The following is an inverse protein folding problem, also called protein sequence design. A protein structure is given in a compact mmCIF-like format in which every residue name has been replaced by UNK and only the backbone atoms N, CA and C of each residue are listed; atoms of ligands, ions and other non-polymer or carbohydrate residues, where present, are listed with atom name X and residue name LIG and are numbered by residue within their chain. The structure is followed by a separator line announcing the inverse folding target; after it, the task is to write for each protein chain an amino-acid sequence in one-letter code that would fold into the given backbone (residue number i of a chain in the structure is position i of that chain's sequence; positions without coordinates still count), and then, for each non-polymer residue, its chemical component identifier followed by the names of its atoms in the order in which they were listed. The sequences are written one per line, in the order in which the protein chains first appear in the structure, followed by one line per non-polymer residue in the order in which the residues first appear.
data_IF_428222100580
#
_entry.id   IF_428222100580
#
_cell.length_a   1.000
_cell.length_b   1.000
_cell.length_c   1.000
_cell.angle_alpha   90.00
_cell.angle_beta   90.00
_cell.angle_gamma   90.00
#
_symmetry.space_group_name_H-M   'P 1'
#
loop_
_entity.id
_entity.type
_entity.pdbx_description
1 polymer ?
#
# COMPACT_ATOMS: atom_id res chain seq x y z
N UNK A 1 -0.14 4.85 -16.64
CA UNK A 1 0.82 4.96 -16.26
C UNK A 1 1.84 5.13 -16.84
N UNK A 2 2.18 5.00 -18.53
CA UNK A 2 3.23 5.11 -19.04
C UNK A 2 2.94 6.35 -19.90
N UNK A 3 0.99 6.22 -20.29
CA UNK A 3 0.61 7.94 -20.98
C UNK A 3 1.49 9.05 -20.48
N UNK A 4 0.94 9.15 -18.92
CA UNK A 4 1.24 10.71 -18.29
C UNK A 4 1.23 10.11 -16.82
N UNK A 5 0.67 9.78 -15.98
CA UNK A 5 0.99 9.13 -14.75
C UNK A 5 2.28 8.74 -13.89
N UNK A 6 2.93 8.36 -14.50
CA UNK A 6 4.27 8.83 -14.31
C UNK A 6 4.73 9.90 -14.17
N UNK A 7 4.92 10.34 -15.50
CA UNK A 7 5.56 12.15 -15.49
C UNK A 7 4.39 13.23 -14.58
N UNK A 8 3.25 12.58 -14.23
CA UNK A 8 2.47 13.60 -13.21
C UNK A 8 2.70 13.31 -11.29
N UNK A 9 3.24 11.83 -11.89
CA UNK A 9 3.70 12.02 -10.28
C UNK A 9 5.32 11.94 -9.69
N UNK A 10 6.14 12.06 -10.71
CA UNK A 10 7.72 11.83 -10.74
C UNK A 10 8.66 13.08 -11.56
N UNK A 11 7.51 13.87 -12.33
CA UNK A 11 8.41 14.82 -12.59
C UNK A 11 9.05 16.01 -11.79
N UNK A 12 10.10 16.39 -11.51
CA UNK A 12 11.26 17.47 -10.91
C UNK A 12 11.06 18.89 -11.55
N UNK A 13 10.32 18.62 -12.10
CA UNK A 13 9.97 20.06 -13.23
C UNK A 13 8.67 20.59 -12.61
N UNK A 14 7.59 19.68 -12.33
CA UNK A 14 6.07 20.07 -12.04
C UNK A 14 6.07 21.00 -10.34
N UNK A 15 4.83 21.59 -10.61
CA UNK A 15 5.09 22.61 -9.27
C UNK A 15 4.69 21.94 -8.01
N UNK A 16 4.28 22.91 -7.09
CA UNK A 16 3.96 21.91 -5.81
C UNK A 16 2.70 20.32 -5.22
N UNK A 17 2.01 21.27 -6.72
CA UNK A 17 0.43 20.13 -6.43
C UNK A 17 0.95 18.29 -7.38
N UNK A 18 1.52 19.10 -8.51
CA UNK A 18 1.47 17.70 -9.63
C UNK A 18 2.83 17.86 -10.16
N UNK A 19 3.18 17.09 -10.75
CA UNK A 19 4.49 16.55 -12.36
C UNK A 19 3.71 17.69 -13.51
N UNK A 20 4.77 17.72 -14.14
CA UNK A 20 4.30 18.03 -16.04
C UNK A 20 4.48 16.66 -16.92
N UNK A 21 4.65 17.29 -17.89
CA UNK A 21 4.63 16.54 -19.09
C UNK A 21 6.06 15.67 -19.69
N UNK A 22 7.03 16.19 -18.85
CA UNK A 22 8.39 15.93 -19.23
C UNK A 22 8.68 14.36 -19.77
N UNK A 23 7.97 13.64 -18.77
CA UNK A 23 8.14 12.21 -19.49
C UNK A 23 6.75 11.43 -19.77
N UNK A 24 6.12 12.30 -20.52
CA UNK A 24 4.81 11.19 -21.29
C UNK A 24 5.19 10.44 -22.21
N UNK A 25 4.40 9.52 -22.45
CA UNK A 25 4.86 8.82 -23.39
C UNK A 25 5.86 7.58 -22.81
N UNK A 26 6.79 8.08 -21.43
CA UNK A 26 7.40 7.17 -20.80
C UNK A 26 8.69 7.49 -21.97
N UNK A 27 8.59 8.66 -22.20
CA UNK A 27 10.10 9.78 -23.40
C UNK A 27 11.02 9.84 -21.53
N UNK A 28 12.25 9.94 -22.44
CA UNK A 28 12.91 10.75 -21.58
C UNK A 28 13.54 9.56 -19.80
N UNK A 29 13.47 8.42 -20.55
CA UNK A 29 13.51 7.67 -19.19
C UNK A 29 15.14 6.70 -19.80
N UNK A 30 15.93 6.48 -19.10
CA UNK A 30 17.00 5.90 -19.41
C UNK A 30 17.49 5.07 -18.27
N UNK A 31 19.26 5.79 -18.18
CA UNK A 31 20.22 4.89 -17.43
C UNK A 31 20.41 5.86 -15.98
N UNK A 32 19.69 7.37 -16.46
CA UNK A 32 19.92 8.29 -15.10
C UNK A 32 18.77 8.36 -14.80
N UNK A 33 19.67 8.46 -13.13
CA UNK A 33 18.28 8.73 -11.87
C UNK A 33 17.44 10.01 -11.81
N UNK A 34 16.01 9.65 -11.21
CA UNK A 34 15.56 10.96 -10.94
C UNK A 34 15.67 11.25 -9.68
N UNK A 35 15.88 12.54 -9.23
CA UNK A 35 15.70 12.96 -8.01
C UNK A 35 14.76 12.52 -7.00
N UNK A 36 14.24 12.14 -5.60
CA UNK A 36 15.67 12.17 -4.86
C UNK A 36 16.05 10.76 -4.90
N UNK A 37 15.51 9.67 -5.98
CA UNK A 37 15.75 7.92 -5.94
C UNK A 37 17.59 7.90 -6.55
N UNK A 38 18.20 7.18 -6.32
CA UNK A 38 19.50 6.75 -6.74
C UNK A 38 18.91 5.75 -7.85
N UNK A 39 17.90 4.96 -8.18
CA UNK A 39 17.55 4.35 -9.01
C UNK A 39 17.43 5.11 -10.60
N UNK A 40 18.19 4.24 -11.44
CA UNK A 40 17.73 4.57 -13.41
C UNK A 40 16.22 4.34 -13.24
N UNK A 41 15.70 5.56 -13.87
CA UNK A 41 14.83 5.98 -14.23
C UNK A 41 13.70 4.90 -14.59
N UNK A 42 14.42 3.78 -15.92
CA UNK A 42 13.54 2.98 -15.71
C UNK A 42 13.44 2.16 -15.55
N UNK A 43 13.78 1.72 -14.48
CA UNK A 43 13.91 0.55 -13.02
C UNK A 43 12.58 1.12 -12.25
N UNK A 44 12.97 2.72 -12.00
CA UNK A 44 11.89 3.20 -11.17
C UNK A 44 10.97 3.29 -11.35
N UNK A 45 10.17 3.41 -12.98
CA UNK A 45 9.33 3.65 -14.08
C UNK A 45 8.60 2.71 -13.55
N UNK A 46 9.25 0.94 -14.01
CA UNK A 46 8.74 0.33 -13.46
C UNK A 46 8.31 -0.15 -12.34
N UNK A 47 8.98 -0.55 -11.33
CA UNK A 47 8.94 -0.17 -9.77
C UNK A 47 7.56 0.27 -9.25
N UNK A 48 7.15 1.86 -9.79
CA UNK A 48 6.41 2.43 -9.25
C UNK A 48 5.17 1.93 -9.69
N UNK A 49 5.22 2.21 -11.12
CA UNK A 49 4.05 1.70 -11.74
C UNK A 49 3.45 -0.03 -11.58
N UNK A 50 3.72 -0.54 -10.46
CA UNK A 50 3.61 -1.97 -9.67
C UNK A 50 2.87 -0.93 -8.24
N UNK A 51 3.59 0.16 -7.83
CA UNK A 51 1.87 0.73 -7.37
C UNK A 51 0.96 1.47 -7.87
N UNK A 52 0.80 1.96 -8.74
CA UNK A 52 -0.05 2.72 -9.18
C UNK A 52 -0.83 1.26 -9.55
N UNK A 53 -0.18 0.16 -10.10
CA UNK A 53 -1.14 -1.02 -10.51
C UNK A 53 -1.90 -1.87 -9.00
N UNK A 54 -1.29 -1.77 -8.35
CA UNK A 54 -1.83 -2.81 -7.16
C UNK A 54 -2.95 -1.69 -6.76
N UNK A 55 -2.52 -0.50 -6.73
CA UNK A 55 -3.81 0.94 -5.89
C UNK A 55 -5.10 0.32 -6.78
N UNK A 56 -5.08 0.48 -8.27
CA UNK A 56 -6.09 0.50 -8.95
C UNK A 56 -7.22 -1.25 -8.66
N UNK A 57 -5.92 -1.94 -8.47
CA UNK A 57 -6.26 -3.67 -8.14
C UNK A 57 -7.14 -3.21 -6.81
N UNK A 58 -6.94 -2.72 -5.97
CA UNK A 58 -7.40 -2.72 -4.09
C UNK A 58 -8.60 -1.71 -4.50
N UNK A 59 -8.88 -0.45 -5.23
CA UNK A 59 -9.82 0.10 -5.65
C UNK A 59 -11.08 -0.89 -5.95
N UNK A 60 -10.61 -1.19 -7.52
CA UNK A 60 -11.59 -1.91 -7.95
C UNK A 60 -12.09 -3.64 -7.46
N UNK A 61 -10.90 -3.98 -6.58
CA UNK A 61 -11.37 -5.32 -5.83
C UNK A 61 -12.66 -5.08 -4.54
N UNK A 62 -12.68 -3.70 -4.42
CA UNK A 62 -13.60 -3.34 -3.43
C UNK A 62 -15.03 -3.56 -3.66
N UNK A 63 -15.19 -3.35 -5.41
CA UNK A 63 -16.76 -3.01 -5.31
C UNK A 63 -16.70 -4.13 -7.40
N UNK A 64 -15.56 -5.17 -7.46
CA UNK A 64 -15.54 -6.46 -8.52
C UNK A 64 -16.62 -6.84 -8.94
N UNK A 65 -17.40 -7.39 -8.22
CA UNK A 65 -19.07 -7.72 -8.44
C UNK A 65 -20.12 -7.15 -8.57
N UNK A 66 -20.20 -5.94 -8.39
CA UNK A 66 -21.09 -4.81 -8.50
C UNK A 66 -20.91 -3.58 -10.05
N UNK A 67 -19.63 -4.11 -10.77
CA UNK A 67 -19.59 -3.04 -11.71
C UNK A 67 -19.51 -3.67 -13.41
N UNK A 68 -19.65 -3.25 -14.49
CA UNK A 68 -18.91 -3.23 -15.60
C UNK A 68 -18.11 -2.84 -16.15
N UNK A 69 -17.34 -3.83 -16.95
CA UNK A 69 -16.23 -4.09 -17.10
C UNK A 69 -15.88 -2.75 -17.72
N UNK A 70 -16.29 -2.14 -18.60
CA UNK A 70 -15.96 -1.30 -19.73
C UNK A 70 -16.16 0.38 -19.04
N UNK A 71 -17.08 0.72 -17.83
CA UNK A 71 -17.38 1.21 -16.89
C UNK A 71 -16.31 1.66 -16.29
N UNK A 72 -15.85 0.58 -15.97
CA UNK A 72 -14.40 0.35 -14.60
C UNK A 72 -13.40 0.76 -14.65
N UNK A 73 -13.00 0.54 -16.48
CA UNK A 73 -11.81 1.11 -16.93
C UNK A 73 -11.53 2.32 -16.91
N UNK A 74 -13.02 2.95 -17.54
CA UNK A 74 -12.50 4.84 -17.65
C UNK A 74 -12.45 4.87 -16.28
N UNK A 75 -13.11 4.38 -15.29
CA UNK A 75 -13.06 4.91 -13.98
C UNK A 75 -11.71 4.72 -13.24
N UNK A 76 -11.41 3.63 -13.66
CA UNK A 76 -9.62 3.19 -13.00
C UNK A 76 -8.25 3.98 -14.04
N UNK A 77 -8.74 4.11 -14.83
CA UNK A 77 -8.15 5.38 -15.58
C UNK A 77 -8.54 6.99 -15.32
N UNK A 78 -9.44 7.30 -14.97
CA UNK A 78 -9.43 8.53 -14.90
C UNK A 78 -8.85 8.56 -13.02
N UNK A 79 -9.13 7.70 -12.32
CA UNK A 79 -9.29 7.81 -10.87
C UNK A 79 -8.02 7.74 -10.89
N UNK A 80 -7.26 6.84 -11.35
CA UNK A 80 -5.63 6.72 -11.28
C UNK A 80 -5.07 8.11 -11.66
N UNK A 81 -5.47 8.48 -12.47
CA UNK A 81 -4.86 10.29 -13.34
C UNK A 81 -5.41 11.21 -12.17
N UNK A 82 -6.42 11.71 -11.54
CA UNK A 82 -7.01 12.38 -11.03
C UNK A 82 -6.66 12.40 -9.43
N UNK A 83 -6.21 11.37 -8.93
CA UNK A 83 -6.66 10.85 -7.59
C UNK A 83 -5.11 10.12 -7.20
N UNK A 84 -4.79 8.59 -8.05
CA UNK A 84 -3.76 8.56 -7.21
C UNK A 84 -2.57 9.66 -7.76
N UNK A 85 -2.18 9.90 -8.75
CA UNK A 85 -1.04 10.80 -9.05
C UNK A 85 -0.63 11.96 -8.48
N UNK A 86 -2.00 12.68 -8.61
CA UNK A 86 -1.92 13.57 -7.36
C UNK A 86 -1.36 13.08 -6.05
N UNK A 87 -1.56 12.52 -5.52
CA UNK A 87 -1.63 12.06 -3.90
C UNK A 87 -0.49 11.14 -3.93
N UNK A 88 0.76 10.61 -5.13
CA UNK A 88 1.90 10.06 -4.74
C UNK A 88 2.46 11.25 -5.22
N UNK A 89 2.07 12.05 -5.98
CA UNK A 89 3.26 13.28 -6.00
C UNK A 89 3.71 13.88 -4.70
N UNK A 90 2.15 14.36 -4.19
CA UNK A 90 2.70 14.95 -3.05
C UNK A 90 3.45 14.05 -2.04
N UNK A 91 3.18 12.80 -2.00
CA UNK A 91 4.18 12.13 -0.83
C UNK A 91 5.34 12.03 -1.09
N UNK A 92 5.53 11.54 -2.62
CA UNK A 92 6.80 10.76 -2.55
C UNK A 92 7.62 11.76 -3.75
N UNK A 93 7.19 12.91 -4.17
CA UNK A 93 7.75 13.45 -5.63
C UNK A 93 8.71 14.84 -4.70
N UNK A 94 9.89 14.96 -4.68
CA UNK A 94 10.50 16.06 -4.44
C UNK A 94 10.38 16.92 -4.25
N UNK A 95 9.31 17.68 -5.22
CA UNK A 95 8.35 18.78 -4.88
C UNK A 95 7.47 18.98 -4.42
N UNK A 96 6.59 18.00 -4.06
CA UNK A 96 5.48 17.60 -3.65
C UNK A 96 5.33 18.62 -2.40
N UNK A 97 3.86 18.76 -1.66
CA UNK A 97 3.88 19.35 -0.69
C UNK A 97 4.01 18.62 0.59
N UNK A 98 3.26 17.82 0.35
CA UNK A 98 3.68 16.95 1.66
C UNK A 98 5.16 16.39 1.92
N UNK A 99 5.78 16.21 1.19
CA UNK A 99 7.19 15.56 1.25
C UNK A 99 7.96 16.61 1.81
N UNK A 100 7.76 17.82 1.23
CA UNK A 100 8.44 19.17 1.72
C UNK A 100 8.08 19.68 3.40
N UNK A 101 6.49 19.13 3.93
CA UNK A 101 6.20 19.37 5.22
C UNK A 101 7.00 18.55 5.94
N UNK A 102 7.65 17.38 5.52
CA UNK A 102 8.32 15.99 6.41
C UNK A 102 7.02 14.95 6.65
N UNK A 103 6.47 14.96 5.77
CA UNK A 103 5.47 13.61 6.06
C UNK A 103 6.14 12.27 5.51
N UNK A 104 6.17 11.57 6.51
CA UNK A 104 7.02 10.00 6.77
C UNK A 104 6.28 9.39 5.71
N UNK A 105 5.92 8.78 4.86
CA UNK A 105 5.74 8.02 4.11
C UNK A 105 6.37 7.02 3.37
N UNK A 106 6.94 5.69 3.88
CA UNK A 106 7.72 5.04 3.54
C UNK A 106 7.64 4.07 2.00
N UNK A 107 6.82 3.47 1.96
CA UNK A 107 5.79 2.72 0.80
C UNK A 107 4.82 2.78 0.52
N UNK A 108 3.92 3.63 0.83
CA UNK A 108 2.69 4.17 0.58
C UNK A 108 1.71 4.37 1.61
N UNK A 109 1.68 4.45 2.77
CA UNK A 109 0.27 4.17 3.56
C UNK A 109 -0.40 5.13 2.74
N UNK A 110 -0.32 6.56 2.23
CA UNK A 110 -0.88 7.20 2.03
C UNK A 110 -1.44 7.05 0.42
N UNK A 111 -0.59 7.37 -0.61
CA UNK A 111 -1.08 6.92 -2.03
C UNK A 111 -1.38 5.40 -2.53
N UNK A 112 -1.32 4.60 -1.39
CA UNK A 112 -2.02 3.18 -1.86
C UNK A 112 -2.78 2.80 -1.19
N UNK A 113 -2.81 2.86 0.33
CA UNK A 113 -3.99 2.44 1.19
C UNK A 113 -4.95 3.19 1.46
N UNK A 114 -4.56 4.27 2.45
CA UNK A 114 -5.46 5.40 2.18
C UNK A 114 -6.14 5.70 0.98
N UNK A 115 -5.48 6.39 0.36
CA UNK A 115 -6.22 6.65 -1.35
C UNK A 115 -7.25 5.12 -1.79
N UNK A 116 -6.96 4.43 -1.87
CA UNK A 116 -7.66 2.83 -2.51
C UNK A 116 -8.72 2.63 -1.60
N UNK A 117 -8.65 2.68 -0.02
CA UNK A 117 -9.29 2.38 0.98
C UNK A 117 -10.99 3.37 1.28
N UNK A 118 -9.93 4.80 1.42
CA UNK A 118 -11.32 5.88 1.13
C UNK A 118 -12.15 5.53 -0.44
N UNK A 119 -11.55 5.53 -1.53
CA UNK A 119 -11.86 5.74 -2.91
C UNK A 119 -12.88 3.63 -2.72
N UNK A 120 -12.47 2.92 -2.26
CA UNK A 120 -13.96 1.66 -1.85
C UNK A 120 -14.52 2.12 -1.51
N UNK A 121 -14.25 2.75 0.09
CA UNK A 121 -15.65 3.54 0.87
C UNK A 121 -16.56 4.75 0.29
N UNK A 122 -15.81 5.66 -0.56
CA UNK A 122 -17.25 6.08 -1.06
C UNK A 122 -17.85 5.48 -2.51
N UNK A 123 -17.08 4.66 -2.95
CA UNK A 123 -17.91 3.79 -4.01
C UNK A 123 -19.15 2.80 -3.29
N UNK A 124 -18.67 2.38 -2.18
CA UNK A 124 -19.29 1.47 -1.09
C UNK A 124 -21.07 2.30 -0.78
N UNK A 125 -20.24 3.67 -0.55
CA UNK A 125 -21.25 4.43 -0.09
C UNK A 125 -22.31 5.10 -1.40
N UNK A 126 -22.04 5.26 -2.48
CA UNK A 126 -22.75 5.05 -4.00
C UNK A 126 -23.26 4.71 -4.46
N UNK A 127 -22.57 3.20 -4.54
CA UNK A 127 -23.24 2.22 -5.31
C UNK A 127 -24.74 1.42 -3.91
N UNK A 128 -24.88 1.95 -2.80
CA UNK A 128 -25.95 1.79 -1.87
C UNK A 128 -25.80 0.30 -0.98
N UNK A 129 -26.97 -0.01 -0.39
CA UNK A 129 -26.61 -1.24 0.29
C UNK A 129 -27.64 -2.77 -0.58
N UNK A 130 -26.68 -4.14 0.04
CA UNK A 130 -27.22 -4.96 -0.95
C UNK A 130 -28.77 -5.02 -0.35
N UNK A 131 -29.38 -5.73 -1.13
CA UNK A 131 -30.64 -5.69 -1.25
C UNK A 131 -30.76 -7.29 -0.43
N UNK A 132 -29.90 -8.31 -0.79
CA UNK A 132 -29.80 -9.24 -0.27
C UNK A 132 -29.11 -9.54 1.16
N UNK A 133 -28.40 -8.44 1.62
CA UNK A 133 -28.34 -8.06 2.73
C UNK A 133 -29.03 -8.67 4.13
N UNK A 134 -29.10 -10.00 4.42
CA UNK A 134 -29.55 -10.30 5.61
C UNK A 134 -28.55 -10.20 6.89
N UNK A 135 -29.01 -9.81 7.96
CA UNK A 135 -28.36 -9.59 9.07
C UNK A 135 -27.47 -11.41 9.22
N UNK A 136 -28.63 -11.74 8.97
CA UNK A 136 -28.47 -13.31 10.07
C UNK A 136 -27.55 -14.33 9.49
N UNK A 137 -27.54 -14.00 8.28
CA UNK A 137 -26.51 -15.08 7.15
C UNK A 137 -24.94 -14.32 7.30
N UNK A 138 -24.42 -15.69 8.59
CA UNK A 138 -22.80 -15.80 8.02
C UNK A 138 -22.06 -15.55 6.98
N UNK A 139 -21.55 -14.78 6.39
CA UNK A 139 -21.28 -14.20 5.30
C UNK A 139 -19.67 -15.24 5.40
N UNK A 140 -19.77 -16.32 4.54
CA UNK A 140 -18.89 -17.35 4.25
C UNK A 140 -18.25 -16.49 2.92
N UNK A 141 -16.64 -17.02 2.77
CA UNK A 141 -15.81 -16.69 1.64
C UNK A 141 -16.18 -17.88 0.51
N UNK A 142 -16.65 -17.25 -0.64
CA UNK A 142 -16.66 -18.48 -1.60
C UNK A 142 -15.30 -19.41 -2.01
N UNK A 143 -14.32 -19.72 -1.01
CA UNK A 143 -13.31 -20.25 -1.15
C UNK A 143 -12.56 -19.81 -0.11
N UNK A 144 -12.02 -20.40 1.14
CA UNK A 144 -11.43 -20.05 1.78
C UNK A 144 -9.38 -20.33 1.30
N UNK A 145 -9.04 -21.17 0.81
CA UNK A 145 -7.94 -21.49 -0.16
C UNK A 145 -7.83 -20.50 -1.12
N UNK A 146 -8.37 -20.07 -1.69
CA UNK A 146 -8.16 -19.04 -2.34
C UNK A 146 -7.52 -17.38 -1.51
N UNK A 147 -8.41 -17.04 -0.40
CA UNK A 147 -8.28 -16.18 0.30
C UNK A 147 -6.45 -15.76 1.02
N UNK A 148 -5.85 -17.73 1.72
CA UNK A 148 -4.97 -18.27 2.09
C UNK A 148 -4.18 -17.94 0.86
N UNK A 149 -4.13 -18.15 -0.26
CA UNK A 149 -2.92 -18.49 -1.13
C UNK A 149 -3.02 -16.71 -1.89
N UNK A 150 -4.68 -15.83 -1.88
CA UNK A 150 -3.87 -14.42 -2.05
C UNK A 150 -3.15 -13.85 -1.17
N UNK A 151 -3.88 -14.27 -0.06
CA UNK A 151 -2.79 -13.72 1.44
C UNK A 151 -1.32 -13.96 1.54
N UNK A 152 -0.66 -15.74 1.48
CA UNK A 152 0.61 -15.57 0.83
C UNK A 152 1.06 -15.22 0.12
N UNK A 153 1.11 -14.76 -1.70
CA UNK A 153 0.93 -14.51 -2.47
C UNK A 153 1.83 -12.77 -2.16
N UNK A 154 0.25 -12.30 -1.17
CA UNK A 154 0.32 -10.68 -1.41
C UNK A 154 1.85 -10.89 0.12
N UNK A 155 1.50 -11.35 0.80
CA UNK A 155 2.83 -11.14 1.86
C UNK A 155 4.11 -11.42 1.12
N UNK A 156 4.53 -12.72 1.03
CA UNK A 156 5.62 -12.87 -0.23
C UNK A 156 5.84 -11.10 -1.20
N UNK A 157 5.15 -10.80 -2.02
CA UNK A 157 4.79 -9.60 -2.66
C UNK A 157 5.31 -8.40 -1.88
N UNK A 158 5.10 -8.30 -0.59
CA UNK A 158 5.10 -6.97 0.11
C UNK A 158 6.43 -6.69 0.76
N UNK A 159 7.12 -8.03 0.89
CA UNK A 159 8.99 -7.49 0.57
C UNK A 159 9.30 -6.66 -0.41
N UNK A 160 8.67 -7.08 -1.85
CA UNK A 160 8.98 -6.40 -2.90
C UNK A 160 8.90 -4.86 -2.79
N UNK A 161 7.38 -4.86 -2.03
CA UNK A 161 6.43 -3.40 -1.94
C UNK A 161 6.82 -2.74 -0.78
N UNK A 162 7.72 -3.61 0.58
CA UNK A 162 8.50 -2.40 1.52
C UNK A 162 9.65 -2.47 1.33
N UNK A 163 10.52 -3.49 1.17
CA UNK A 163 11.97 -3.87 0.75
C UNK A 163 12.36 -2.88 -0.25
N UNK A 164 11.80 -2.42 -1.61
CA UNK A 164 12.65 -2.40 -2.61
C UNK A 164 12.60 -1.15 -2.84
N UNK A 165 12.44 0.01 -1.72
CA UNK A 165 12.14 1.38 -1.52
C UNK A 165 13.68 1.87 -1.42
N UNK A 166 14.17 2.45 -1.82
CA UNK A 166 15.83 2.76 -1.59
C UNK A 166 16.27 4.54 -0.56
N UNK A 167 15.09 4.61 -0.34
CA UNK A 167 14.87 6.08 0.77
C UNK A 167 16.06 5.95 2.21
N UNK A 168 16.63 4.72 2.59
CA UNK A 168 17.04 4.49 3.76
C UNK A 168 18.38 5.04 3.62
N UNK A 169 18.70 5.54 2.47
CA UNK A 169 20.59 5.76 1.95
C UNK A 169 20.52 6.69 2.95
N UNK A 170 19.94 8.13 3.20
CA UNK A 170 20.13 9.58 3.39
C UNK A 170 20.87 9.28 5.37
N UNK A 171 20.56 8.41 6.03
CA UNK A 171 20.48 7.92 7.73
C UNK A 171 22.07 7.77 7.49
N UNK A 172 22.22 6.43 6.58
CA UNK A 172 23.75 5.50 6.58
C UNK A 172 24.96 6.35 5.92
N UNK A 173 24.64 7.26 4.75
CA UNK A 173 25.74 8.09 3.90
C UNK A 173 25.80 9.14 5.24
N UNK A 174 25.02 9.80 5.89
CA UNK A 174 25.48 11.24 6.39
C UNK A 174 26.98 10.77 7.18
N UNK A 175 26.70 9.85 8.00
CA UNK A 175 27.90 9.34 9.13
C UNK A 175 29.17 8.85 8.54
N UNK A 176 29.15 8.03 7.18
CA UNK A 176 30.44 7.50 6.66
C UNK A 176 30.13 7.70 4.92
N UNK A 177 31.54 8.76 4.78
CA UNK A 177 32.23 8.76 3.16
C UNK A 177 32.06 7.49 2.62
N UNK A 178 31.60 6.37 2.61
CA UNK A 178 31.82 4.99 2.16
C UNK A 178 32.33 4.38 0.90
N UNK A 179 33.65 4.43 0.39
CA UNK A 179 33.79 3.39 -0.11
C UNK A 179 32.91 2.14 -1.01
N UNK A 180 33.37 2.26 -2.23
CA UNK A 180 32.04 1.32 -3.23
C UNK A 180 31.93 0.36 -2.70
N UNK A 181 32.82 -0.35 -2.21
CA UNK A 181 32.84 -1.83 -1.70
C UNK A 181 31.56 -2.04 -0.25
N UNK A 182 31.08 -0.81 0.39
CA UNK A 182 30.58 -1.10 2.04
C UNK A 182 29.05 -0.48 1.43
N UNK A 183 28.96 -0.21 -0.14
CA UNK A 183 27.34 0.22 -0.56
C UNK A 183 26.45 -0.80 -0.34
N UNK A 184 27.18 -2.03 -1.34
CA UNK A 184 26.17 -3.22 -1.21
C UNK A 184 25.76 -3.89 0.29
N UNK A 185 26.74 -4.22 1.41
CA UNK A 185 26.01 -4.28 2.49
C UNK A 185 25.11 -3.78 3.35
N UNK A 186 25.25 -2.29 2.81
CA UNK A 186 23.97 -1.33 3.65
C UNK A 186 22.99 -1.19 2.73
N UNK A 187 22.79 -1.45 1.27
CA UNK A 187 21.62 -1.98 0.69
C UNK A 187 20.72 -2.81 1.63
N UNK A 188 21.86 -4.47 1.23
CA UNK A 188 20.62 -5.55 1.67
C UNK A 188 20.39 -5.34 3.00
N UNK A 189 21.19 -4.57 3.91
CA UNK A 189 21.06 -4.88 5.37
C UNK A 189 19.48 -3.79 5.56
N UNK A 190 19.39 -2.73 4.85
CA UNK A 190 17.78 -1.61 4.91
C UNK A 190 16.93 -2.72 4.33
N UNK A 191 17.10 -3.71 3.25
CA UNK A 191 16.82 -4.49 2.76
C UNK A 191 15.69 -5.10 3.79
N UNK A 192 17.10 -5.93 4.35
CA UNK A 192 16.98 -7.01 5.18
C UNK A 192 16.27 -6.58 6.54
N UNK A 193 16.08 -5.51 7.36
CA UNK A 193 15.85 -4.48 8.21
C UNK A 193 13.88 -4.49 8.08
N UNK A 194 13.50 -3.33 6.84
CA UNK A 194 12.02 -3.64 6.38
C UNK A 194 11.18 -4.74 6.37
N UNK A 195 11.75 -5.95 5.60
CA UNK A 195 11.27 -7.31 5.37
C UNK A 195 11.37 -7.87 7.00
N UNK A 196 12.06 -7.58 7.96
CA UNK A 196 11.98 -8.32 8.74
C UNK A 196 10.40 -7.25 9.71
N UNK A 197 10.42 -6.63 9.91
CA UNK A 197 9.71 -5.56 10.54
C UNK A 197 8.16 -5.69 9.49
N UNK A 198 8.15 -5.86 8.35
CA UNK A 198 7.45 -6.88 7.50
C UNK A 198 6.76 -7.62 8.25
N UNK A 199 7.66 -8.85 8.72
CA UNK A 199 7.25 -9.98 8.71
C UNK A 199 6.76 -10.01 10.23
N UNK A 200 6.93 -9.08 11.06
CA UNK A 200 6.85 -9.06 12.67
C UNK A 200 5.62 -8.66 12.22
N UNK A 201 5.15 -7.35 12.12
CA UNK A 201 3.62 -6.87 11.90
C UNK A 201 2.77 -7.60 11.89
N UNK A 202 3.02 -8.03 10.45
CA UNK A 202 2.40 -9.19 9.45
C UNK A 202 1.92 -10.38 10.81
N UNK A 203 2.59 -11.00 11.18
CA UNK A 203 2.74 -11.96 11.70
C UNK A 203 1.75 -11.90 13.34
N UNK A 204 2.41 -10.74 14.01
CA UNK A 204 1.21 -10.37 14.98
C UNK A 204 -0.07 -9.58 14.52
N UNK A 205 0.10 -9.03 13.41
CA UNK A 205 -1.51 -8.90 13.37
C UNK A 205 -2.42 -9.98 12.91
N UNK A 206 -2.07 -10.38 12.52
CA UNK A 206 -2.21 -12.15 12.21
C UNK A 206 -2.71 -12.74 13.40
N UNK A 207 -2.07 -12.86 14.49
CA UNK A 207 -2.25 -13.26 15.52
C UNK A 207 -3.48 -13.17 16.92
N UNK A 208 -3.30 -11.46 16.71
CA UNK A 208 -3.82 -10.51 17.29
C UNK A 208 -5.35 -10.68 16.77
N UNK A 209 -5.49 -10.99 15.39
CA UNK A 209 -6.68 -11.12 15.13
C UNK A 209 -7.53 -11.98 15.07
N UNK A 210 -6.57 -13.64 15.10
CA UNK A 210 -7.36 -14.64 15.43
C UNK A 210 -7.35 -14.36 16.98
N UNK A 211 -7.07 -13.95 18.16
CA UNK A 211 -7.09 -13.95 19.61
C UNK A 211 -8.73 -12.99 19.79
N UNK A 212 -8.57 -11.80 19.29
CA UNK A 212 -9.60 -11.10 19.11
C UNK A 212 -10.76 -11.87 18.94
N UNK A 213 -10.99 -12.33 17.62
CA UNK A 213 -12.20 -13.31 17.49
C UNK A 213 -12.15 -14.65 18.02
N UNK A 214 -11.36 -15.28 19.14
CA UNK A 214 -11.04 -16.01 19.95
C UNK A 214 -12.16 -15.62 21.11
N UNK A 215 -11.79 -14.36 21.83
CA UNK A 215 -12.41 -13.65 22.81
C UNK A 215 -13.93 -13.21 23.04
N UNK A 216 -14.11 -12.86 21.36
CA UNK A 216 -15.78 -12.68 20.57
C UNK A 216 -16.72 -13.96 20.54
N UNK A 217 -16.05 -14.40 19.82
CA UNK A 217 -16.97 -15.67 19.34
C UNK A 217 -16.14 -17.28 19.58
N UNK A 218 -15.24 -16.81 20.74
CA UNK A 218 -14.76 -18.27 20.89
C UNK A 218 -14.58 -19.68 19.44
N UNK A 219 -14.22 -19.07 18.89
CA UNK A 219 -13.58 -19.75 17.62
C UNK A 219 -12.33 -19.17 17.13
N UNK A 220 -11.77 -19.89 16.57
CA UNK A 220 -10.55 -19.38 15.72
C UNK A 220 -10.42 -19.45 14.38
N UNK A 221 -10.38 -18.14 13.96
CA UNK A 221 -10.61 -18.31 12.04
C UNK A 221 -9.12 -17.87 11.26
N UNK A 222 -9.23 -19.18 10.42
CA UNK A 222 -8.04 -18.87 9.74
C UNK A 222 -8.53 -17.47 8.33
N UNK A 223 -9.32 -17.18 8.36
CA UNK A 223 -9.74 -16.13 7.59
C UNK A 223 -9.83 -15.24 8.42
N UNK A 224 -9.87 -14.82 9.82
CA UNK A 224 -9.16 -13.75 10.77
C UNK A 224 -7.66 -13.48 10.75
N UNK A 225 -7.11 -14.59 11.07
CA UNK A 225 -5.48 -14.60 10.50
C UNK A 225 -5.18 -13.91 9.25
N UNK A 226 -5.56 -14.15 8.52
CA UNK A 226 -5.20 -13.63 6.42
C UNK A 226 -5.72 -12.09 6.55
N UNK A 227 -6.97 -11.92 7.49
CA UNK A 227 -7.33 -10.39 7.25
C UNK A 227 -6.71 -9.57 8.36
N UNK A 228 -5.95 -10.35 9.63
CA UNK A 228 -5.28 -9.85 10.29
C UNK A 228 -3.61 -9.41 9.94
N UNK A 229 -3.00 -10.50 8.83
CA UNK A 229 -2.41 -9.85 8.82
C UNK A 229 -1.54 -8.83 7.49
N UNK A 230 -2.67 -8.71 6.50
CA UNK A 230 -3.23 -8.21 5.22
C UNK A 230 -3.08 -6.66 6.10
N UNK A 231 -3.93 -6.45 7.13
CA UNK A 231 -4.27 -5.46 7.38
C UNK A 231 -2.90 -4.45 8.46
N UNK A 232 -2.13 -5.93 9.22
CA UNK A 232 -0.81 -5.02 9.63
C UNK A 232 0.26 -5.03 8.69
N UNK A 233 -0.04 -5.54 7.47
CA UNK A 233 1.06 -5.63 6.15
C UNK A 233 0.80 -3.70 6.01
N UNK A 234 0.01 -3.24 5.75
CA UNK A 234 -0.75 -2.03 5.45
C UNK A 234 -0.60 -1.30 6.28
N UNK A 235 -0.87 -2.05 7.73
CA UNK A 235 -0.15 -0.11 8.93
C UNK A 235 1.42 -0.09 8.65
N UNK A 236 1.49 -1.15 8.70
CA UNK A 236 3.38 -1.10 9.30
C UNK A 236 3.75 -0.34 7.73
N UNK A 237 3.24 -0.43 6.64
CA UNK A 237 3.69 0.10 5.23
C UNK A 237 4.40 1.52 5.22
N UNK A 238 3.72 2.19 5.62
CA UNK A 238 4.63 4.02 6.09
C UNK A 238 5.41 4.23 6.95
N UNK A 239 5.93 3.51 7.89
CA UNK A 239 6.73 2.77 8.81
C UNK A 239 7.68 1.99 8.75
N UNK A 240 7.77 1.12 7.23
CA UNK A 240 8.60 -0.08 7.08
C UNK A 240 10.15 0.14 7.50
N UNK A 241 10.44 1.80 6.79
CA UNK A 241 11.81 1.83 6.85
C UNK A 241 12.42 3.00 8.33
N UNK A 242 11.63 2.81 8.79
CA UNK A 242 11.40 4.50 9.72
C UNK A 242 11.58 3.80 10.89
N UNK A 243 10.79 2.27 11.71
CA UNK A 243 10.62 2.59 12.99
C UNK A 243 11.42 1.08 12.87
N UNK A 244 11.89 1.08 14.43
CA UNK A 244 12.71 -0.16 14.90
C UNK A 244 11.63 -1.35 14.87
N UNK A 245 12.71 -2.85 14.97
CA UNK A 245 11.75 -3.97 14.76
C UNK A 245 10.72 -3.78 16.16
N UNK A 246 11.34 -4.27 17.13
CA UNK A 246 10.02 -4.54 18.16
C UNK A 246 8.99 -3.41 18.11
N UNK A 247 8.78 -2.27 17.80
CA UNK A 247 7.62 -1.11 17.11
C UNK A 247 6.55 -1.82 16.35
N UNK A 248 7.48 -2.70 15.36
CA UNK A 248 6.50 -3.34 13.90
C UNK A 248 5.26 -4.47 15.38
N UNK A 249 5.24 -4.72 16.44
CA UNK A 249 4.86 -5.81 17.12
C UNK A 249 3.81 -4.94 17.54
N UNK A 250 3.54 -3.57 18.14
CA UNK A 250 2.89 -3.06 18.81
C UNK A 250 1.82 -2.18 17.13
N UNK A 251 2.57 -1.89 16.04
CA UNK A 251 1.76 -1.97 15.07
C UNK A 251 0.80 -2.80 14.64
N UNK A 252 1.31 -3.95 14.79
CA UNK A 252 0.74 -4.82 14.55
C UNK A 252 -0.48 -5.72 15.20
N UNK A 253 -0.49 -5.34 16.44
CA UNK A 253 -1.51 -5.69 17.57
C UNK A 253 -2.75 -4.43 17.15
N UNK A 254 -2.30 -2.77 17.35
CA UNK A 254 -3.22 -2.02 17.18
C UNK A 254 -3.55 -2.43 15.83
N UNK A 255 -3.25 -2.89 14.93
CA UNK A 255 -3.51 -2.70 13.19
C UNK A 255 -4.95 -3.68 13.72
N UNK A 256 -4.43 -4.81 13.76
CA UNK A 256 -5.27 -6.12 14.37
C UNK A 256 -6.74 -6.00 15.01
N UNK A 257 -6.07 -4.98 15.92
CA UNK A 257 -7.27 -4.97 16.89
C UNK A 257 -8.20 -3.94 16.13
N UNK A 258 -7.61 -2.63 15.51
CA UNK A 258 -8.81 -1.72 15.18
C UNK A 258 -9.31 -1.71 13.58
N UNK A 259 -8.58 -2.86 13.15
CA UNK A 259 -9.12 -3.45 11.45
C UNK A 259 -10.47 -4.26 11.80
N UNK A 260 -10.31 -5.37 12.78
CA UNK A 260 -11.72 -6.24 13.36
C UNK A 260 -12.74 -5.39 13.67
N UNK A 261 -12.22 -4.27 14.72
CA UNK A 261 -13.61 -3.33 14.84
C UNK A 261 -13.63 -2.25 14.21
N UNK A 262 -13.20 -2.16 12.71
CA UNK A 262 -13.63 -1.69 11.90
C UNK A 262 -14.50 -2.18 10.89
N UNK A 263 -14.23 -3.53 10.73
CA UNK A 263 -15.09 -4.56 10.34
C UNK A 263 -16.31 -4.91 10.76
N UNK A 264 -16.91 -4.83 11.65
CA UNK A 264 -17.40 -5.21 12.67
C UNK A 264 -18.67 -3.98 12.83
N UNK A 265 -18.16 -2.73 12.65
CA UNK A 265 -18.77 -1.43 12.43
C UNK A 265 -19.00 -1.31 11.19
N UNK A 266 -18.37 -1.69 10.48
CA UNK A 266 -18.91 -1.65 8.83
C UNK A 266 -20.34 -2.05 8.58
N UNK A 267 -20.40 -3.82 8.95
CA UNK A 267 -21.48 -4.99 9.09
C UNK A 267 -22.62 -4.13 9.61
N UNK A 268 -22.29 -3.69 10.93
CA UNK A 268 -23.41 -2.72 12.03
C UNK A 268 -23.89 -1.69 11.54
N UNK A 269 -23.25 -0.79 10.79
CA UNK A 269 -23.83 0.82 10.34
C UNK A 269 -24.31 0.44 8.81
N UNK A 270 -22.82 0.07 7.80
CA UNK A 270 -23.30 0.28 6.65
C UNK A 270 -24.03 -0.74 5.86
N UNK A 271 -24.15 -2.15 6.33
CA UNK A 271 -24.88 -2.86 5.96
C UNK A 271 -24.30 -3.85 4.57
N UNK A 272 -22.96 -3.65 4.45
CA UNK A 272 -22.47 -4.74 3.25
C UNK A 272 -21.17 -5.54 4.23
N UNK A 273 -21.06 -6.33 3.76
CA UNK A 273 -20.42 -7.66 3.86
C UNK A 273 -18.77 -6.86 3.60
#
# INVERSE_FOLDING_TARGET
WTLFGFSLTFSEYGGPFIGDCSYCGATNLGLHCIPPTTMNSISFFIYQGMFATITSALMFGSSAERVRIMPAMIFMFVWTTVVYDPIAYWTWAKNGWLNKLGSLDYAGGTPVHIASGFAGLAKALVLGKRLDYDRNTEWKPHSLSNVFLGTAILWFGWFGFNGGRRRMLKHFLTKWRLQAYIIIPVIVDSIAHCNLITCIAASTGGLTWVLFDYRNARKLSALGFCSGAVAALVAITPGSGFVAPWSAIVVGFVAGIACNMGEQGKETKIKQH
#
